data_IF_159028266497
#
_entry.id   IF_159028266497
#
_cell.length_a   1.000
_cell.length_b   1.000
_cell.length_c   1.000
_cell.angle_alpha   90.00
_cell.angle_beta   90.00
_cell.angle_gamma   90.00
#
_symmetry.space_group_name_H-M   'P 1'
#
loop_
_entity.id
_entity.type
_entity.pdbx_description
1 polymer ?
#
# COMPACT_ATOMS: atom_id res chain seq x y z
N UNK A 1 -4.69 7.47 -20.88
CA UNK A 1 -5.65 8.06 -19.78
C UNK A 1 -6.30 6.62 -19.34
N UNK A 2 -5.54 7.20 -17.72
CA UNK A 2 -6.78 6.20 -16.75
C UNK A 2 -7.41 6.20 -16.70
N UNK A 3 -8.87 5.41 -15.99
CA UNK A 3 -9.83 5.80 -15.78
C UNK A 3 -10.05 4.81 -14.55
N UNK A 4 -10.48 4.62 -13.71
CA UNK A 4 -11.07 4.63 -12.44
C UNK A 4 -12.64 4.07 -12.40
N UNK A 5 -13.17 2.82 -12.11
CA UNK A 5 -14.67 3.17 -11.21
C UNK A 5 -14.95 3.80 -10.27
N UNK A 6 -16.12 4.45 -10.03
CA UNK A 6 -16.53 5.00 -9.29
C UNK A 6 -17.15 4.16 -8.19
N UNK A 7 -17.97 4.28 -7.07
CA UNK A 7 -18.70 3.83 -5.46
C UNK A 7 -19.32 4.39 -5.03
N UNK A 8 -20.46 3.95 -5.18
CA UNK A 8 -21.32 4.89 -3.39
C UNK A 8 -20.49 4.35 -2.45
N UNK A 9 -21.41 5.61 -1.43
CA UNK A 9 -20.47 5.35 0.12
C UNK A 9 -20.65 4.03 0.87
N UNK A 10 -21.28 3.08 0.30
CA UNK A 10 -21.65 1.65 0.87
C UNK A 10 -20.87 1.00 0.01
N UNK A 11 -19.41 1.21 -1.28
CA UNK A 11 -18.79 0.92 -2.08
C UNK A 11 -19.75 0.20 -3.31
N UNK A 12 -20.83 -0.02 -3.16
CA UNK A 12 -21.56 -0.23 -4.52
C UNK A 12 -20.98 0.37 -5.64
N UNK A 13 -20.98 -0.09 -7.09
CA UNK A 13 -20.49 0.25 -7.89
C UNK A 13 -21.71 0.95 -8.64
N UNK A 14 -21.39 2.43 -9.41
CA UNK A 14 -22.15 3.05 -9.88
C UNK A 14 -21.93 3.40 -11.37
N UNK A 15 -21.53 1.74 -11.95
CA UNK A 15 -21.27 2.15 -13.49
C UNK A 15 -20.84 3.17 -14.15
N UNK A 16 -20.18 4.20 -13.14
CA UNK A 16 -19.49 5.20 -13.59
C UNK A 16 -17.71 4.99 -13.66
N UNK A 17 -17.31 6.17 -14.63
CA UNK A 17 -16.11 6.26 -14.00
C UNK A 17 -15.55 7.75 -14.70
N UNK A 18 -14.32 8.25 -13.51
CA UNK A 18 -13.28 9.33 -13.45
C UNK A 18 -11.71 8.99 -14.53
N UNK A 19 -11.54 10.37 -14.73
CA UNK A 19 -10.37 10.31 -15.39
C UNK A 19 -9.06 10.03 -14.32
N UNK A 20 -8.27 9.87 -14.01
CA UNK A 20 -7.16 9.91 -13.05
C UNK A 20 -6.43 11.91 -13.29
N UNK A 21 -6.51 12.46 -11.87
CA UNK A 21 -6.66 13.83 -11.93
C UNK A 21 -7.86 14.74 -12.04
N UNK A 22 -8.79 13.97 -12.44
CA UNK A 22 -10.29 14.91 -11.70
C UNK A 22 -10.64 15.19 -10.68
N UNK A 23 -11.57 15.50 -10.10
CA UNK A 23 -12.21 16.12 -9.10
C UNK A 23 -13.01 15.05 -8.65
N UNK A 24 -13.22 14.17 -7.67
CA UNK A 24 -13.97 13.81 -7.33
C UNK A 24 -15.35 13.87 -6.83
N UNK A 25 -16.44 13.54 -7.52
CA UNK A 25 -17.61 14.07 -7.47
C UNK A 25 -17.95 14.12 -5.74
N UNK A 26 -18.70 14.78 -5.39
CA UNK A 26 -19.22 14.53 -4.14
C UNK A 26 -19.89 13.22 -3.80
N UNK A 27 -19.99 12.63 -3.04
CA UNK A 27 -20.67 11.24 -2.33
C UNK A 27 -20.22 10.31 -3.58
N UNK A 28 -19.02 10.37 -4.06
CA UNK A 28 -18.76 9.26 -4.79
C UNK A 28 -17.50 8.24 -4.79
N UNK A 29 -16.23 7.63 -4.84
CA UNK A 29 -15.29 6.53 -4.31
C UNK A 29 -14.86 6.52 -5.16
N UNK A 30 -13.27 6.13 -5.35
CA UNK A 30 -12.70 5.06 -5.75
C UNK A 30 -11.46 4.25 -4.80
N UNK A 31 -11.56 2.83 -5.14
CA UNK A 31 -11.06 2.04 -4.69
C UNK A 31 -9.04 2.49 -4.80
N UNK A 32 -8.38 2.75 -3.98
CA UNK A 32 -7.02 2.78 -3.38
C UNK A 32 -6.57 1.43 -2.74
N UNK A 33 -5.58 1.04 -3.20
CA UNK A 33 -4.57 -0.34 -2.86
C UNK A 33 -3.34 0.40 -1.89
N UNK A 34 -2.77 -0.06 -0.56
CA UNK A 34 -1.88 0.21 -0.46
C UNK A 34 -1.09 -1.06 -0.10
N UNK A 35 0.47 -1.68 -0.38
CA UNK A 35 1.08 -2.80 0.24
C UNK A 35 2.15 -2.61 1.12
N UNK A 36 2.49 -3.58 2.45
CA UNK A 36 3.19 -3.42 2.90
C UNK A 36 3.47 -4.95 3.27
N UNK A 37 4.65 -4.95 2.56
CA UNK A 37 5.52 -5.98 2.48
C UNK A 37 6.44 -6.52 3.52
N UNK A 38 6.22 -7.50 3.77
CA UNK A 38 7.66 -7.37 5.14
C UNK A 38 7.88 -9.31 5.12
N UNK A 39 9.21 -8.91 5.74
CA UNK A 39 10.34 -10.21 5.30
C UNK A 39 10.43 -10.83 6.69
N UNK A 40 11.11 -11.59 7.03
CA UNK A 40 10.88 -13.01 8.19
C UNK A 40 11.79 -12.50 9.09
N UNK A 41 12.39 -11.23 8.99
CA UNK A 41 12.99 -10.22 9.79
C UNK A 41 11.75 -9.16 10.56
N UNK A 42 10.89 -9.17 10.03
CA UNK A 42 9.70 -7.96 10.32
C UNK A 42 9.93 -6.57 9.60
N UNK A 43 10.98 -6.36 8.97
CA UNK A 43 11.51 -5.75 8.07
C UNK A 43 10.42 -5.14 6.99
N UNK A 44 9.76 -3.92 6.73
CA UNK A 44 8.98 -3.88 5.82
C UNK A 44 9.58 -3.33 4.26
N UNK A 45 9.76 -3.72 3.25
CA UNK A 45 10.32 -3.36 2.17
C UNK A 45 9.51 -1.77 1.91
N UNK A 46 10.21 -0.82 1.46
CA UNK A 46 10.11 0.81 1.32
C UNK A 46 10.63 1.08 0.10
N UNK A 47 10.03 1.98 -0.67
CA UNK A 47 10.34 2.47 -1.54
C UNK A 47 10.30 4.33 -2.13
N UNK A 48 11.68 4.34 -2.40
CA UNK A 48 11.89 5.79 -2.60
C UNK A 48 11.26 6.47 -3.68
N UNK A 49 10.64 7.50 -4.20
CA UNK A 49 10.18 8.40 -5.18
C UNK A 49 10.40 9.08 -5.71
N UNK A 50 10.49 8.94 -7.12
CA UNK A 50 11.10 9.83 -7.79
C UNK A 50 10.84 11.12 -7.73
N UNK A 51 12.04 12.17 -7.57
CA UNK A 51 11.47 13.44 -7.42
C UNK A 51 11.10 14.26 -8.12
N UNK A 52 10.40 13.90 -9.57
CA UNK A 52 9.62 14.67 -10.55
C UNK A 52 8.27 14.10 -10.11
N UNK A 53 7.87 13.29 -9.41
CA UNK A 53 6.52 12.93 -9.19
C UNK A 53 5.68 14.07 -7.99
N UNK A 54 4.55 14.25 -9.11
CA UNK A 54 3.53 14.80 -8.22
C UNK A 54 3.12 14.51 -7.04
N UNK A 55 3.07 15.25 -6.04
CA UNK A 55 2.56 14.71 -4.65
C UNK A 55 4.19 14.06 -3.93
N UNK A 56 4.09 14.26 -2.87
CA UNK A 56 5.49 13.44 -2.37
C UNK A 56 6.74 13.10 -2.55
N UNK A 57 7.17 14.16 -3.58
CA UNK A 57 8.24 13.94 -4.24
C UNK A 57 9.72 14.21 -3.51
N UNK A 58 10.31 12.68 -4.03
CA UNK A 58 11.58 12.53 -3.19
C UNK A 58 11.62 12.02 -1.80
N UNK A 59 10.42 11.73 -1.62
CA UNK A 59 10.29 11.19 -0.26
C UNK A 59 10.04 9.25 -0.28
N UNK A 60 10.54 9.16 0.81
CA UNK A 60 9.88 7.50 1.01
C UNK A 60 9.08 6.97 1.50
N UNK A 61 8.28 6.21 1.08
CA UNK A 61 7.10 5.34 1.56
C UNK A 61 7.15 4.10 1.76
N UNK A 62 5.67 3.80 2.04
CA UNK A 62 5.64 2.30 2.65
C UNK A 62 5.86 1.36 0.86
N UNK A 63 5.53 0.31 0.80
CA UNK A 63 5.93 -0.62 0.15
C UNK A 63 5.43 -0.12 -1.61
N UNK A 64 3.86 0.15 -1.52
CA UNK A 64 3.57 0.58 -2.34
C UNK A 64 2.14 1.45 -2.24
N UNK A 65 1.64 2.42 -2.67
CA UNK A 65 0.47 2.73 -3.03
C UNK A 65 -0.29 3.16 -3.97
N UNK A 66 -1.55 2.86 -5.05
CA UNK A 66 -1.70 3.11 -6.38
C UNK A 66 -3.73 3.05 -6.35
N UNK A 67 -3.87 3.51 -7.13
CA UNK A 67 -5.18 3.32 -7.64
C UNK A 67 -5.87 2.32 -8.66
N UNK A 68 -6.92 1.71 -8.31
CA UNK A 68 -7.31 0.62 -9.08
C UNK A 68 -7.99 1.14 -10.12
N UNK A 69 -7.62 0.88 -11.37
CA UNK A 69 -8.08 1.07 -12.61
C UNK A 69 -9.39 -0.03 -13.40
N UNK A 70 -10.03 1.07 -14.02
CA UNK A 70 -11.49 0.28 -14.83
C UNK A 70 -11.66 -1.34 -14.43
N UNK A 71 -12.59 -2.00 -14.31
CA UNK A 71 -12.62 -3.31 -14.52
C UNK A 71 -11.80 -4.32 -13.07
N UNK A 72 -10.89 -3.56 -12.26
CA UNK A 72 -10.08 -4.11 -11.04
C UNK A 72 -10.92 -4.36 -10.18
N UNK A 73 -10.25 -4.94 -9.23
CA UNK A 73 -10.98 -4.85 -7.73
C UNK A 73 -9.72 -4.61 -6.82
N UNK A 74 -9.44 -4.11 -5.83
CA UNK A 74 -8.13 -3.79 -5.24
C UNK A 74 -7.34 -5.08 -4.98
N UNK A 75 -7.27 -6.07 -4.98
CA UNK A 75 -6.79 -7.46 -5.39
C UNK A 75 -5.69 -7.32 -6.63
N UNK A 76 -6.74 -7.19 -7.78
CA UNK A 76 -6.18 -7.24 -8.50
C UNK A 76 -5.22 -5.63 -9.22
N UNK A 77 -5.68 -4.75 -8.39
CA UNK A 77 -4.95 -3.55 -8.66
C UNK A 77 -3.74 -3.86 -8.13
N UNK A 78 -4.00 -4.23 -6.70
CA UNK A 78 -2.57 -4.26 -5.75
C UNK A 78 -1.44 -5.60 -6.90
N UNK A 79 -2.25 -6.54 -7.49
CA UNK A 79 -0.91 -7.28 -8.13
C UNK A 79 -0.49 -6.28 -9.43
N UNK A 80 -1.34 -5.57 -9.83
CA UNK A 80 -0.74 -4.98 -11.09
C UNK A 80 0.29 -3.91 -10.71
N UNK A 81 -0.53 -2.87 -9.61
CA UNK A 81 0.73 -1.88 -9.04
C UNK A 81 2.28 -2.66 -8.84
N UNK A 82 2.03 -3.72 -7.65
CA UNK A 82 3.59 -4.45 -7.38
C UNK A 82 4.01 -5.22 -8.85
N UNK A 83 3.39 -5.45 -9.61
CA UNK A 83 4.36 -5.91 -10.68
C UNK A 83 4.70 -4.61 -11.66
N UNK A 84 3.96 -3.52 -12.01
CA UNK A 84 4.53 -2.36 -12.66
C UNK A 84 5.59 -1.75 -11.90
N UNK A 85 5.23 -1.46 -10.91
CA UNK A 85 6.48 0.16 -9.82
C UNK A 85 7.79 -0.63 -9.55
N UNK A 86 7.49 -2.33 -8.96
CA UNK A 86 8.54 -3.37 -8.13
C UNK A 86 8.90 -4.40 -8.96
N UNK A 87 8.22 -4.63 -9.97
CA UNK A 87 8.53 -5.86 -11.01
C UNK A 87 8.71 -7.44 -9.81
N UNK A 88 7.53 -7.02 -8.49
CA UNK A 88 7.23 -8.52 -8.29
C UNK A 88 6.05 -8.55 -8.37
N UNK A 89 5.46 -10.31 -8.53
CA UNK A 89 4.62 -10.80 -9.00
C UNK A 89 4.61 -11.49 -7.61
N UNK A 90 3.32 -11.23 -6.59
CA UNK A 90 2.43 -11.80 -5.29
C UNK A 90 1.51 -12.07 -6.55
N UNK A 91 0.66 -13.39 -5.70
CA UNK A 91 -0.57 -14.10 -5.54
C UNK A 91 -1.35 -13.23 -4.67
N UNK A 92 -1.98 -12.48 -5.39
CA UNK A 92 -3.39 -11.99 -4.48
C UNK A 92 -4.68 -12.57 -4.63
N UNK A 93 -4.63 -13.87 -4.98
CA UNK A 93 -6.15 -14.63 -5.34
C UNK A 93 -6.45 -14.92 -3.99
N UNK A 94 -6.01 -15.11 -2.64
CA UNK A 94 -6.08 -15.10 -1.49
C UNK A 94 -6.22 -14.20 -0.89
N UNK A 95 -5.44 -13.41 -0.80
CA UNK A 95 -5.02 -11.89 -0.23
C UNK A 95 -6.43 -11.22 0.39
N UNK A 96 -6.33 -10.63 1.09
CA UNK A 96 -7.44 -9.94 1.90
C UNK A 96 -7.29 -8.68 2.50
N UNK A 97 -7.40 -7.34 2.20
CA UNK A 97 -7.15 -6.00 3.12
C UNK A 97 -7.24 -6.60 4.58
N UNK A 98 -5.82 -6.20 5.30
CA UNK A 98 -5.43 -6.51 6.56
C UNK A 98 -6.43 -5.39 7.27
N UNK A 99 -6.79 -3.95 6.42
CA UNK A 99 -7.43 -3.06 6.88
C UNK A 99 -7.99 -2.02 5.80
N UNK A 100 -9.24 -1.33 6.07
CA UNK A 100 -9.76 -0.64 4.97
C UNK A 100 -9.61 0.93 5.38
N UNK A 101 -9.08 1.74 4.85
CA UNK A 101 -9.71 3.01 5.37
C UNK A 101 -10.64 4.16 4.55
N UNK A 102 -11.88 4.60 5.13
CA UNK A 102 -12.92 4.95 4.53
C UNK A 102 -11.88 6.61 4.95
N UNK A 103 -11.75 7.34 3.42
CA UNK A 103 -11.46 8.84 3.61
C UNK A 103 -12.36 9.48 2.20
N UNK A 104 -12.07 10.64 2.24
CA UNK A 104 -12.74 11.59 1.78
C UNK A 104 -12.40 11.13 -0.06
N UNK A 105 -13.23 10.52 -0.88
CA UNK A 105 -13.34 10.17 -2.42
C UNK A 105 -12.73 8.89 -2.36
N UNK A 106 -12.37 8.11 -1.18
CA UNK A 106 -11.71 6.90 -1.46
C UNK A 106 -12.34 5.87 -0.45
N UNK A 107 -11.79 4.23 -1.05
CA UNK A 107 -12.06 3.33 -0.20
C UNK A 107 -10.51 2.84 -0.45
N UNK A 108 -9.49 3.05 0.96
CA UNK A 108 -8.63 2.69 1.13
C UNK A 108 -7.93 1.23 1.64
N UNK A 109 -7.17 0.34 0.48
CA UNK A 109 -7.43 -0.98 1.46
C UNK A 109 -5.84 -0.91 1.39
N UNK A 110 -5.77 -1.68 2.37
CA UNK A 110 -3.95 -1.71 3.24
C UNK A 110 -4.00 -3.53 3.03
N UNK A 111 -2.70 -3.92 2.41
CA UNK A 111 -2.54 -5.23 2.42
C UNK A 111 -1.61 -5.51 3.27
N UNK A 112 -1.15 -6.21 4.34
CA UNK A 112 0.00 -6.68 4.66
C UNK A 112 0.35 -7.97 4.63
N UNK A 113 1.35 -8.13 3.79
CA UNK A 113 1.95 -9.74 3.02
C UNK A 113 3.57 -9.93 3.47
N UNK A 114 3.91 -11.36 3.03
CA UNK A 114 5.31 -11.85 3.41
C UNK A 114 5.80 -11.91 1.93
N UNK A 115 6.90 -11.27 2.15
CA UNK A 115 7.92 -11.85 0.87
C UNK A 115 9.55 -11.27 1.31
N UNK A 116 10.20 -12.34 0.37
CA UNK A 116 11.47 -12.40 1.09
C UNK A 116 11.95 -12.18 -0.76
N UNK A 117 12.23 -10.88 -0.95
CA UNK A 117 12.98 -10.24 -2.23
C UNK A 117 14.50 -9.58 -1.87
N UNK A 118 15.41 -9.73 -3.00
CA UNK A 118 16.53 -9.79 -2.80
C UNK A 118 16.22 -7.44 -3.83
N UNK A 119 16.20 -6.50 -2.92
CA UNK A 119 15.86 -5.18 -3.55
C UNK A 119 16.87 -4.81 -4.95
N UNK A 120 18.15 -4.98 -4.32
CA UNK A 120 19.17 -4.85 -5.70
C UNK A 120 18.68 -5.37 -6.90
N UNK A 121 17.59 -6.39 -7.02
CA UNK A 121 17.12 -7.40 -7.94
C UNK A 121 15.89 -7.09 -8.70
N UNK A 122 15.58 -5.86 -7.84
CA UNK A 122 14.20 -5.13 -8.08
C UNK A 122 13.56 -4.70 -9.69
N UNK A 123 12.94 -4.73 -10.25
CA UNK A 123 12.50 -4.12 -11.69
C UNK A 123 11.79 -2.68 -11.42
N UNK A 124 12.46 -1.65 -10.50
CA UNK A 124 11.42 -0.61 -10.41
C UNK A 124 11.24 0.43 -11.53
N UNK A 125 9.99 0.78 -11.52
CA UNK A 125 9.28 1.39 -13.03
C UNK A 125 10.25 3.04 -12.83
N UNK A 126 11.27 3.50 -13.74
CA UNK A 126 12.06 4.73 -13.64
C UNK A 126 10.86 5.44 -13.19
N UNK A 127 9.95 5.88 -13.37
CA UNK A 127 8.83 6.98 -13.85
C UNK A 127 7.89 7.22 -12.14
N UNK A 128 8.17 6.20 -11.73
CA UNK A 128 7.47 5.70 -10.07
C UNK A 128 8.64 5.87 -8.69
N UNK A 129 9.55 4.96 -8.88
CA UNK A 129 10.33 3.99 -7.88
C UNK A 129 11.98 4.69 -8.31
N UNK A 130 12.29 5.26 -7.62
CA UNK A 130 14.18 5.63 -7.66
C UNK A 130 14.80 4.16 -7.23
N UNK A 131 14.57 3.88 -5.99
CA UNK A 131 14.91 2.75 -5.61
C UNK A 131 14.03 1.83 -4.21
N UNK A 132 14.03 0.69 -3.94
CA UNK A 132 13.60 -0.12 -2.47
C UNK A 132 14.93 -0.40 -1.46
N UNK A 133 14.35 -0.78 -0.60
CA UNK A 133 14.98 -1.17 0.29
C UNK A 133 14.27 -1.87 1.90
N UNK A 134 14.37 -3.11 2.59
CA UNK A 134 14.31 -2.94 3.68
C UNK A 134 14.80 -2.10 4.77
N UNK A 135 13.38 -2.26 5.68
CA UNK A 135 13.94 -0.94 7.02
C UNK A 135 12.51 -2.03 8.03
N UNK A 136 13.34 -1.71 8.82
CA UNK A 136 12.99 -1.93 10.21
C UNK A 136 11.82 -1.00 11.00
N UNK A 137 10.86 -1.04 11.83
CA UNK A 137 10.20 0.00 12.68
C UNK A 137 10.85 0.82 13.14
N UNK A 138 11.73 1.16 13.94
CA UNK A 138 12.27 2.34 14.66
C UNK A 138 13.14 3.12 13.45
N UNK A 139 13.69 2.48 12.20
CA UNK A 139 14.05 3.42 11.47
C UNK A 139 13.10 4.21 10.50
N UNK A 140 11.95 3.76 10.38
CA UNK A 140 10.68 4.15 9.34
C UNK A 140 10.04 5.50 10.35
N UNK A 141 9.96 5.09 11.78
CA UNK A 141 9.26 6.21 12.55
C UNK A 141 10.77 7.34 12.46
N UNK A 142 12.14 7.38 12.50
CA UNK A 142 13.54 8.22 12.85
C UNK A 142 13.28 9.06 11.24
N UNK A 143 12.75 8.05 10.22
CA UNK A 143 13.02 8.61 8.73
C UNK A 143 11.66 10.09 8.72
N UNK A 144 10.66 9.27 9.33
CA UNK A 144 9.39 10.28 9.39
C UNK A 144 9.80 11.70 10.45
N UNK A 145 10.39 11.43 11.34
CA UNK A 145 10.94 12.73 12.29
C UNK A 145 12.06 13.66 11.28
N UNK A 146 12.99 13.14 10.26
CA UNK A 146 13.88 13.52 9.60
C UNK A 146 13.15 14.65 8.37
N UNK A 147 12.08 13.85 7.97
CA UNK A 147 11.33 14.43 7.28
C UNK A 147 11.36 14.10 5.68
N UNK A 148 11.94 12.56 5.87
CA UNK A 148 12.41 12.08 4.09
C UNK A 148 11.54 10.90 4.20
N UNK A 149 10.44 10.51 4.97
CA UNK A 149 9.62 9.27 4.74
C UNK A 149 7.91 10.45 4.77
N UNK A 150 7.17 9.85 4.21
CA UNK A 150 5.64 10.43 3.93
C UNK A 150 5.07 10.40 5.32
N UNK A 151 4.79 11.57 5.53
CA UNK A 151 4.12 11.49 6.90
C UNK A 151 3.30 11.32 7.70
N UNK A 152 3.17 9.74 7.39
CA UNK A 152 1.95 9.35 8.10
C UNK A 152 2.36 9.17 9.73
N UNK A 153 1.10 9.17 10.26
CA UNK A 153 0.93 9.25 11.81
C UNK A 153 1.83 8.02 12.29
N UNK A 154 2.91 8.81 13.03
CA UNK A 154 3.79 7.39 13.74
C UNK A 154 3.09 6.32 14.02
N UNK A 155 1.78 6.17 15.08
CA UNK A 155 0.86 5.33 15.21
C UNK A 155 0.23 4.66 14.26
N UNK A 156 0.39 4.82 13.14
CA UNK A 156 -0.29 4.27 11.89
C UNK A 156 0.67 3.04 11.68
N UNK A 157 2.18 3.88 11.65
CA UNK A 157 3.09 2.73 11.28
C UNK A 157 3.18 1.84 12.42
N UNK A 158 3.08 2.24 13.82
CA UNK A 158 3.05 1.24 15.03
C UNK A 158 1.95 0.06 14.76
N UNK A 159 0.92 0.44 14.47
CA UNK A 159 -0.20 -0.57 13.99
C UNK A 159 -0.16 -1.40 12.79
N UNK A 160 0.66 -0.56 11.87
CA UNK A 160 0.64 -2.12 10.18
C UNK A 160 1.72 -3.18 11.22
N UNK A 161 3.18 -2.70 11.51
CA UNK A 161 3.45 -3.61 12.16
C UNK A 161 3.05 -4.47 13.11
N UNK A 162 2.36 -3.98 14.25
CA UNK A 162 1.96 -4.73 14.90
C UNK A 162 0.80 -5.95 14.92
N UNK A 163 0.66 -5.51 13.21
CA UNK A 163 -0.95 -6.23 13.14
C UNK A 163 -0.40 -7.38 12.17
N UNK A 164 0.78 -6.71 10.98
CA UNK A 164 1.55 -7.80 11.02
C UNK A 164 2.42 -9.27 11.65
N UNK A 165 2.70 -8.44 13.05
CA UNK A 165 3.91 -9.51 13.64
C UNK A 165 2.77 -10.07 14.43
N UNK A 166 1.49 -10.00 14.60
CA UNK A 166 0.17 -10.61 15.39
C UNK A 166 -0.78 -11.54 14.72
N UNK A 167 -0.87 -10.97 13.39
CA UNK A 167 -2.24 -11.15 12.88
C UNK A 167 -3.46 -10.45 13.35
N UNK A 168 -3.63 -9.45 14.22
CA UNK A 168 -4.37 -9.08 15.00
C UNK A 168 -4.34 -7.88 15.34
N UNK A 169 -5.39 -6.80 15.49
CA UNK A 169 -5.18 -5.43 16.19
C UNK A 169 -5.23 -5.81 17.85
N UNK A 170 -4.80 -6.96 18.59
CA UNK A 170 -4.77 -6.77 19.63
C UNK A 170 -3.87 -8.23 20.08
N UNK A 171 -2.51 -8.11 20.93
CA UNK A 171 -1.48 -8.40 21.50
C UNK A 171 -2.20 -9.45 22.58
N UNK A 172 -2.29 -10.81 22.58
CA UNK A 172 -2.66 -11.41 23.70
C UNK A 172 -0.91 -12.31 24.04
N UNK A 173 -0.47 -12.13 25.17
CA UNK A 173 0.89 -12.70 25.61
C UNK A 173 1.06 -13.92 25.11
N UNK A 174 -0.34 -14.89 25.15
CA UNK A 174 0.17 -16.22 25.60
C UNK A 174 -1.09 -17.08 23.69
N UNK A 175 -1.04 -16.45 22.55
CA UNK A 175 -1.74 -16.90 21.36
C UNK A 175 -0.63 -16.16 20.63
N UNK A 176 0.12 -17.16 20.14
CA UNK A 176 0.40 -17.38 18.75
C UNK A 176 -0.72 -17.64 17.99
N UNK A 177 -1.01 -16.84 16.74
CA UNK A 177 -1.83 -17.20 15.88
C UNK A 177 -1.13 -18.13 14.59
N UNK A 178 -1.23 -19.05 14.25
CA UNK A 178 -0.70 -19.75 12.88
C UNK A 178 -1.52 -18.82 12.12
N UNK A 179 -0.05 -17.88 11.36
CA UNK A 179 -0.49 -17.76 10.01
C UNK A 179 -0.90 -18.79 9.34
N UNK A 180 -2.18 -19.06 8.28
CA UNK A 180 -2.58 -20.23 7.37
C UNK A 180 -1.74 -19.90 6.21
N UNK A 181 -0.96 -20.97 5.71
CA UNK A 181 0.35 -20.54 4.63
C UNK A 181 -0.63 -21.16 3.74
#
# INVERSE_FOLDING_TARGET
MELWDLYDRDRKPLDKTMVRGDEVAPGTYHDVVHICMFNHKGEMLIQHRQPFKDGWSDMWDITLGGSTQTGENSRTGAHRELCEELGIDYDFTNARPALTINAPGIFDDFFLIDGEVDPGTLRCQPEEVSEARWAGHDEILSMIDDGIFIPYHKCFIDMLFAMYATGSMRSRPDTTVPHEK
#
